data_IF_584691954446
#
_entry.id   IF_584691954446
#
_cell.length_a   1.000
_cell.length_b   1.000
_cell.length_c   1.000
_cell.angle_alpha   90.00
_cell.angle_beta   90.00
_cell.angle_gamma   90.00
#
_symmetry.space_group_name_H-M   'P 1'
#
loop_
_entity.id
_entity.type
_entity.pdbx_description
1 polymer ?
#
# COMPACT_ATOMS: atom_id res chain seq x y z
N UNK A 1 -0.74 22.19 -7.75
CA UNK A 1 0.36 22.30 -7.57
C UNK A 1 0.62 22.62 -5.66
N UNK A 2 1.70 22.09 -5.28
CA UNK A 2 1.95 22.30 -3.70
C UNK A 2 2.17 23.57 -3.36
N UNK A 3 1.40 24.51 -2.64
CA UNK A 3 1.48 25.20 -2.24
C UNK A 3 3.54 25.94 -1.81
N UNK A 4 3.57 27.16 -1.45
CA UNK A 4 5.24 27.82 -1.20
C UNK A 4 5.27 27.58 0.17
N UNK A 5 4.34 27.72 1.06
CA UNK A 5 4.40 27.14 2.41
C UNK A 5 4.81 25.46 2.44
N UNK A 6 4.12 24.89 2.04
CA UNK A 6 4.29 23.37 1.60
C UNK A 6 6.12 22.77 1.85
N UNK A 7 6.34 23.40 0.53
CA UNK A 7 8.06 23.70 -0.49
C UNK A 7 8.76 24.11 0.61
N UNK A 8 8.49 25.74 1.67
CA UNK A 8 9.16 26.04 2.63
C UNK A 8 9.66 24.83 3.49
N UNK A 9 7.95 24.56 4.06
CA UNK A 9 8.11 23.80 5.12
C UNK A 9 8.92 22.06 5.21
N UNK A 10 8.98 21.49 4.09
CA UNK A 10 9.63 20.41 3.03
C UNK A 10 11.24 21.00 3.34
N UNK A 11 11.28 21.78 2.73
CA UNK A 11 13.50 21.90 2.99
C UNK A 11 13.22 22.28 4.55
N UNK A 12 12.49 23.13 5.21
CA UNK A 12 13.39 23.22 7.15
C UNK A 12 13.35 21.79 7.64
N UNK A 13 12.33 21.20 7.21
CA UNK A 13 12.19 19.81 7.79
C UNK A 13 13.26 18.93 7.29
N UNK A 14 13.25 18.99 6.03
CA UNK A 14 14.73 18.37 5.26
C UNK A 14 16.00 18.78 5.89
N UNK A 15 16.55 20.21 6.61
CA UNK A 15 17.38 20.83 6.86
C UNK A 15 17.33 20.33 8.14
N UNK A 16 16.66 20.03 9.51
CA UNK A 16 16.58 19.79 10.07
C UNK A 16 16.88 18.57 10.73
N UNK A 17 16.15 17.24 9.80
CA UNK A 17 16.80 16.39 9.81
C UNK A 17 17.92 15.90 9.37
N UNK A 18 18.67 16.61 8.31
CA UNK A 18 19.67 16.55 7.92
C UNK A 18 20.73 17.01 8.45
N UNK A 19 20.54 17.51 9.68
CA UNK A 19 21.83 18.41 10.09
C UNK A 19 21.79 17.35 11.82
N UNK A 20 20.84 16.76 12.17
CA UNK A 20 20.55 15.76 13.16
C UNK A 20 20.62 16.36 14.09
N UNK A 21 19.81 17.10 13.79
CA UNK A 21 18.88 18.57 14.94
C UNK A 21 17.94 17.94 15.50
N UNK A 22 17.05 17.06 15.20
CA UNK A 22 15.83 16.51 15.65
C UNK A 22 16.38 15.18 16.27
N UNK A 23 17.47 14.35 15.53
CA UNK A 23 17.93 13.31 16.46
C UNK A 23 18.65 13.71 18.46
N UNK A 24 19.29 15.12 18.00
CA UNK A 24 19.97 15.69 19.10
C UNK A 24 18.42 16.29 19.74
N UNK A 25 17.53 16.60 19.48
CA UNK A 25 16.49 17.09 20.03
C UNK A 25 15.79 15.93 21.08
N UNK A 26 15.48 14.70 20.43
CA UNK A 26 15.39 13.71 20.44
C UNK A 26 16.13 13.20 21.78
N UNK A 27 16.88 12.84 21.72
CA UNK A 27 18.20 12.83 22.89
C UNK A 27 18.13 13.32 24.24
N UNK A 28 17.70 14.82 23.78
CA UNK A 28 18.16 16.02 24.91
C UNK A 28 16.69 15.74 25.49
N UNK A 29 15.41 15.48 24.85
CA UNK A 29 13.96 16.15 25.22
C UNK A 29 13.14 14.26 24.74
N UNK A 30 13.22 13.46 24.96
CA UNK A 30 13.02 12.23 24.73
C UNK A 30 11.33 12.09 25.06
N UNK A 31 10.56 11.59 24.78
CA UNK A 31 9.36 11.55 24.99
C UNK A 31 8.56 10.54 25.73
N UNK A 32 8.03 10.44 26.96
CA UNK A 32 7.57 9.72 27.39
C UNK A 32 5.67 9.13 27.17
N UNK A 33 5.64 9.45 25.91
CA UNK A 33 4.09 9.00 25.19
C UNK A 33 4.79 8.12 24.19
N UNK A 34 3.97 6.75 24.05
CA UNK A 34 4.52 6.09 23.15
C UNK A 34 3.66 6.12 21.60
N UNK A 35 3.98 6.41 20.37
CA UNK A 35 3.60 6.33 19.02
C UNK A 35 3.59 5.44 18.77
N UNK A 36 2.67 5.30 17.82
CA UNK A 36 2.04 3.88 17.15
C UNK A 36 1.86 4.64 15.60
N UNK A 37 3.28 4.54 14.43
CA UNK A 37 3.18 4.38 13.45
C UNK A 37 2.74 3.66 12.49
N UNK A 38 1.49 4.22 11.68
CA UNK A 38 0.62 3.10 10.65
C UNK A 38 1.24 3.57 9.31
N UNK A 39 1.19 2.36 8.62
CA UNK A 39 1.41 1.54 7.17
C UNK A 39 0.30 1.36 6.44
N UNK A 40 0.53 1.17 5.38
CA UNK A 40 -0.79 0.27 4.99
C UNK A 40 0.11 -0.74 3.41
N UNK A 41 0.76 0.32 2.62
CA UNK A 41 1.73 -0.22 1.74
C UNK A 41 2.68 0.29 1.27
N UNK A 42 4.09 -0.54 0.91
CA UNK A 42 5.16 -0.38 0.43
C UNK A 42 5.68 -0.88 -0.65
N UNK A 43 5.51 -0.25 -1.22
CA UNK A 43 5.82 0.16 -2.94
C UNK A 43 6.30 1.07 -3.73
N UNK A 44 6.84 1.13 -4.67
CA UNK A 44 7.67 2.24 -5.49
C UNK A 44 6.50 2.61 -6.82
N UNK A 45 5.42 1.73 -6.96
CA UNK A 45 4.30 2.34 -7.68
C UNK A 45 3.15 1.30 -7.85
N UNK A 46 2.14 2.07 -7.63
CA UNK A 46 0.82 1.20 -7.96
C UNK A 46 -0.30 2.20 -8.81
N UNK A 47 -1.64 1.55 -9.47
CA UNK A 47 -2.06 1.88 -9.71
C UNK A 47 -3.43 1.72 -8.92
N UNK A 48 -3.21 0.79 -7.63
CA UNK A 48 -4.77 0.24 -7.10
C UNK A 48 -4.70 1.07 -6.01
N UNK A 49 -3.54 1.59 -5.15
CA UNK A 49 -3.47 1.89 -4.15
C UNK A 49 -2.82 3.40 -4.07
N UNK A 50 -3.90 4.14 -3.14
CA UNK A 50 -3.85 5.77 -3.01
C UNK A 50 -2.61 6.06 -2.70
N UNK A 51 -1.71 7.04 -3.62
CA UNK A 51 -0.85 7.65 -2.80
C UNK A 51 -0.73 8.08 -1.69
N UNK A 52 -1.64 8.53 -0.78
CA UNK A 52 -1.64 9.01 0.41
C UNK A 52 -1.88 7.76 1.41
N UNK A 53 -1.91 6.37 1.26
CA UNK A 53 -1.62 5.28 2.39
C UNK A 53 -0.03 4.51 1.69
N UNK A 54 0.72 4.93 0.68
CA UNK A 54 1.79 4.75 0.58
C UNK A 54 3.45 4.88 0.14
N UNK A 55 4.01 4.31 0.39
CA UNK A 55 5.51 4.63 0.82
C UNK A 55 6.54 3.41 0.08
N UNK A 56 7.60 4.50 -0.73
CA UNK A 56 8.81 3.75 -0.95
C UNK A 56 9.29 2.79 -0.21
N UNK A 57 9.89 1.29 -1.18
CA UNK A 57 10.51 0.21 0.02
C UNK A 57 11.75 1.25 0.57
N UNK A 58 12.84 1.84 -0.41
CA UNK A 58 13.49 2.99 -0.18
C UNK A 58 13.47 4.20 1.26
N UNK A 59 12.32 5.04 1.05
CA UNK A 59 11.77 5.93 1.85
C UNK A 59 11.57 5.08 3.28
N UNK A 60 10.77 3.79 3.17
CA UNK A 60 9.96 3.18 4.06
C UNK A 60 12.06 2.46 5.20
N UNK A 61 12.98 2.19 4.15
CA UNK A 61 14.02 1.62 4.94
C UNK A 61 14.89 2.89 5.55
N UNK A 62 15.04 4.23 4.86
CA UNK A 62 15.34 5.08 5.48
C UNK A 62 14.73 5.35 6.98
N UNK A 63 12.78 5.60 6.86
CA UNK A 63 12.45 5.43 7.93
C UNK A 63 12.60 4.10 9.36
N UNK A 64 13.24 2.97 8.77
CA UNK A 64 13.31 2.36 9.75
C UNK A 64 14.51 2.10 9.60
N UNK A 65 15.76 2.67 9.26
CA UNK A 65 17.54 2.57 10.09
C UNK A 65 16.83 3.93 11.05
N UNK A 66 16.52 5.07 10.88
CA UNK A 66 15.66 6.32 11.54
C UNK A 66 15.48 5.69 12.64
N UNK A 67 14.26 4.76 12.83
CA UNK A 67 13.77 3.85 14.29
C UNK A 67 14.80 3.28 15.11
N UNK A 68 15.42 2.67 14.46
CA UNK A 68 16.39 1.95 15.19
C UNK A 68 17.25 2.26 15.40
N UNK A 69 17.90 3.54 15.69
CA UNK A 69 18.46 4.72 16.18
C UNK A 69 18.50 5.77 17.08
N UNK A 70 16.79 5.53 16.98
CA UNK A 70 16.25 6.82 18.07
C UNK A 70 14.79 6.16 18.59
N UNK A 71 14.02 5.20 18.42
CA UNK A 71 13.39 4.72 19.24
C UNK A 71 13.38 3.44 19.88
N UNK A 72 12.96 3.15 21.19
CA UNK A 72 12.00 1.76 21.48
C UNK A 72 11.09 1.20 20.92
N UNK A 73 11.41 0.38 19.76
CA UNK A 73 10.41 -0.03 19.13
C UNK A 73 10.28 -1.53 19.68
N UNK A 74 8.60 -1.72 20.26
CA UNK A 74 8.23 -2.57 20.85
C UNK A 74 7.09 -3.61 20.42
N UNK A 75 6.58 -4.31 20.39
CA UNK A 75 5.29 -5.12 20.13
C UNK A 75 4.33 -4.88 20.86
N UNK A 76 3.22 -4.35 19.99
CA UNK A 76 1.79 -4.11 20.39
C UNK A 76 1.14 -4.35 21.56
N UNK A 77 1.64 -6.29 21.69
CA UNK A 77 1.23 -6.71 23.20
C UNK A 77 2.19 -6.18 24.70
N UNK A 78 3.05 -6.02 24.30
CA UNK A 78 3.90 -5.64 25.63
C UNK A 78 3.47 -4.24 25.44
N UNK A 79 2.81 -3.06 24.45
CA UNK A 79 2.85 -1.67 24.82
C UNK A 79 1.30 -1.95 25.77
N UNK A 80 0.54 -2.94 25.39
CA UNK A 80 -1.01 -3.07 26.07
C UNK A 80 -0.03 -3.37 27.31
N UNK A 81 0.53 -4.75 27.67
CA UNK A 81 0.66 -4.75 28.95
C UNK A 81 1.20 -3.58 30.00
N UNK A 82 1.79 -3.20 29.06
CA UNK A 82 2.57 -1.81 30.27
C UNK A 82 1.11 -0.86 30.17
N UNK A 83 0.48 -0.46 29.42
CA UNK A 83 -0.64 0.16 29.63
C UNK A 83 -1.76 -0.30 31.48
N UNK A 84 -2.20 -1.58 31.21
CA UNK A 84 -2.75 -2.91 31.63
C UNK A 84 -1.82 -2.28 33.32
N UNK A 85 -0.64 -2.64 33.36
CA UNK A 85 -0.03 -2.46 34.81
C UNK A 85 0.32 -1.46 35.21
N UNK A 86 -0.13 -0.32 34.49
CA UNK A 86 0.72 1.18 34.79
C UNK A 86 1.68 1.44 34.77
N UNK A 87 2.62 0.70 34.06
CA UNK A 87 3.85 0.64 34.07
C UNK A 87 4.59 2.05 33.27
N UNK A 88 5.60 2.89 33.49
CA UNK A 88 6.47 3.58 33.09
C UNK A 88 6.37 3.30 31.32
N UNK A 89 6.11 3.98 30.65
CA UNK A 89 6.72 3.77 29.09
C UNK A 89 8.02 4.22 29.41
N UNK A 90 9.11 3.27 28.54
CA UNK A 90 10.18 3.47 27.87
C UNK A 90 10.74 4.96 26.96
N UNK A 91 11.11 6.13 27.07
CA UNK A 91 10.89 7.22 26.58
C UNK A 91 11.21 6.75 24.46
N UNK A 92 11.14 7.66 24.04
CA UNK A 92 10.49 7.84 22.60
C UNK A 92 9.91 5.87 22.43
N UNK A 93 9.25 5.09 22.91
CA UNK A 93 8.14 4.01 22.44
C UNK A 93 7.68 4.21 21.20
N UNK A 94 8.04 3.66 20.52
CA UNK A 94 7.38 3.42 18.67
C UNK A 94 6.67 2.01 18.79
N UNK A 95 5.25 2.03 18.08
CA UNK A 95 4.99 0.72 17.39
C UNK A 95 4.54 0.40 16.36
N UNK A 96 4.94 0.02 15.26
CA UNK A 96 4.58 -0.55 13.97
C UNK A 96 3.53 -1.30 13.63
N UNK A 97 2.41 -0.76 13.17
CA UNK A 97 1.34 -1.32 12.35
C UNK A 97 1.34 -1.01 10.92
N UNK A 98 0.55 -2.24 10.57
CA UNK A 98 0.20 -2.66 8.95
C UNK A 98 -0.83 -2.89 8.89
N UNK A 99 -2.07 -2.05 8.17
CA UNK A 99 -3.09 -2.02 7.67
C UNK A 99 -3.53 -3.13 6.66
N UNK A 100 -4.93 -3.43 6.44
CA UNK A 100 -5.25 -3.62 4.65
C UNK A 100 -4.37 -4.94 4.40
N UNK A 101 -3.64 -6.08 4.57
CA UNK A 101 -2.72 -7.03 4.65
C UNK A 101 -2.44 -6.76 3.07
N UNK A 102 -1.79 -5.87 2.78
CA UNK A 102 -0.98 -5.97 1.40
C UNK A 102 0.51 -7.17 1.01
N UNK A 103 -0.07 -7.32 -0.01
CA UNK A 103 1.41 -8.30 -0.62
C UNK A 103 2.91 -7.69 -0.50
N UNK A 104 2.72 -6.61 -0.53
CA UNK A 104 4.30 -5.60 -0.44
C UNK A 104 4.38 -6.16 0.98
N UNK A 105 3.72 -5.82 1.89
CA UNK A 105 3.84 -5.86 3.57
C UNK A 105 4.90 -6.60 3.87
N UNK A 106 4.93 -8.26 3.11
CA UNK A 106 6.44 -8.96 3.06
C UNK A 106 7.87 -8.53 2.91
N UNK A 107 7.85 -7.27 2.08
CA UNK A 107 9.14 -6.74 2.11
C UNK A 107 9.17 -5.41 3.20
N UNK A 108 7.91 -5.09 4.11
CA UNK A 108 8.11 -4.55 4.95
C UNK A 108 8.57 -4.91 6.19
N UNK A 109 8.33 -6.45 6.44
CA UNK A 109 8.63 -7.08 7.55
C UNK A 109 10.16 -7.53 6.96
N UNK A 110 10.53 -7.68 5.59
CA UNK A 110 12.15 -7.89 5.79
C UNK A 110 12.75 -6.68 5.81
N UNK A 111 12.62 -5.28 5.30
CA UNK A 111 12.96 -4.62 6.11
C UNK A 111 13.26 -4.46 8.09
N UNK A 112 12.28 -4.95 8.33
CA UNK A 112 12.48 -4.53 9.57
C UNK A 112 13.54 -5.38 9.97
N UNK A 113 13.13 -6.91 9.86
CA UNK A 113 14.22 -7.63 9.98
C UNK A 113 15.64 -7.49 10.29
N UNK A 114 16.10 -6.75 9.02
CA UNK A 114 17.11 -6.20 8.51
C UNK A 114 17.67 -5.54 9.75
N UNK A 115 16.92 -4.72 10.07
CA UNK A 115 17.20 -3.97 11.25
C UNK A 115 16.94 -4.39 12.49
N UNK A 116 16.38 -5.45 12.90
CA UNK A 116 16.36 -6.02 14.23
C UNK A 116 14.42 -5.39 14.84
N UNK A 117 13.88 -5.22 13.87
CA UNK A 117 12.85 -4.54 14.07
C UNK A 117 11.53 -4.81 14.03
N UNK A 118 10.51 -4.96 14.36
CA UNK A 118 9.38 -5.93 14.85
C UNK A 118 7.94 -4.73 14.25
N UNK A 119 6.92 -5.13 13.27
CA UNK A 119 5.63 -4.58 13.33
C UNK A 119 4.49 -5.52 13.14
N UNK A 120 3.20 -4.82 13.86
CA UNK A 120 1.74 -6.10 13.61
C UNK A 120 1.58 -5.61 12.63
N UNK A 121 1.04 -6.38 11.97
CA UNK A 121 0.80 -6.71 10.51
C UNK A 121 -1.04 -7.51 10.80
N UNK A 122 -1.82 -6.65 10.55
CA UNK A 122 -3.41 -6.58 10.19
C UNK A 122 -4.08 -7.19 8.87
N UNK A 123 -4.53 -8.44 8.74
CA UNK A 123 -4.90 -8.79 7.57
C UNK A 123 -6.43 -8.87 7.76
N UNK A 124 -6.93 -8.22 6.14
CA UNK A 124 -8.06 -8.37 5.77
C UNK A 124 -8.65 -10.32 5.25
N UNK A 125 -8.89 -11.01 6.70
CA UNK A 125 -8.98 -12.51 6.39
C UNK A 125 -10.32 -12.61 5.45
N UNK A 126 -11.48 -11.95 5.00
CA UNK A 126 -12.06 -12.12 4.26
C UNK A 126 -11.64 -11.82 2.60
N UNK A 127 -10.89 -11.09 2.72
CA UNK A 127 -10.16 -11.16 1.09
C UNK A 127 -9.45 -12.25 0.97
N UNK A 128 -8.77 -13.00 2.16
CA UNK A 128 -8.32 -14.50 1.29
C UNK A 128 -9.15 -15.61 1.59
N UNK A 129 -10.08 -15.51 1.61
CA UNK A 129 -11.06 -16.77 1.94
C UNK A 129 -11.73 -16.88 0.69
N UNK A 130 -12.10 -15.48 0.19
CA UNK A 130 -13.19 -15.16 -1.47
C UNK A 130 -12.37 -15.36 -2.48
N UNK A 131 -11.30 -14.83 -2.59
CA UNK A 131 -10.36 -14.11 -3.87
C UNK A 131 -10.63 -13.23 -3.97
N UNK A 132 -11.61 -12.72 -3.36
CA UNK A 132 -12.20 -11.41 -3.60
C UNK A 132 -11.44 -10.12 -3.39
N UNK A 133 -11.22 -9.03 -4.75
CA UNK A 133 -10.02 -8.11 -4.09
C UNK A 133 -10.44 -7.20 -2.95
N UNK A 134 -9.97 -6.18 -2.26
CA UNK A 134 -10.39 -5.60 -1.25
C UNK A 134 -10.91 -4.10 -2.37
N UNK A 135 -12.32 -3.77 -1.82
CA UNK A 135 -13.23 -3.19 -2.11
C UNK A 135 -12.42 -1.77 -2.31
N UNK A 136 -11.97 -0.84 -2.06
CA UNK A 136 -11.26 -0.18 -2.26
C UNK A 136 -10.26 0.05 -3.38
N UNK A 137 -9.69 -1.29 -3.71
CA UNK A 137 -8.67 -1.39 -4.92
C UNK A 137 -9.95 -1.75 -6.06
N UNK A 138 -10.51 -2.50 -5.73
CA UNK A 138 -11.70 -3.01 -7.27
C UNK A 138 -12.66 -1.70 -7.53
N UNK A 139 -12.92 -0.36 -6.01
CA UNK A 139 -13.37 1.05 -6.78
C UNK A 139 -12.43 1.80 -8.06
N UNK A 140 -10.95 1.62 -7.43
CA UNK A 140 -10.22 2.32 -8.43
C UNK A 140 -9.89 1.46 -9.60
N UNK A 141 -9.72 0.44 -9.83
CA UNK A 141 -9.86 -0.62 -10.93
C UNK A 141 -10.74 -0.22 -11.34
N UNK A 142 -12.11 0.05 -11.61
CA UNK A 142 -13.22 -0.09 -12.07
C UNK A 142 -13.32 1.36 -12.79
N UNK A 143 -13.04 2.55 -12.26
CA UNK A 143 -13.52 3.83 -12.39
C UNK A 143 -12.16 4.31 -13.16
N UNK A 144 -10.92 3.63 -12.71
CA UNK A 144 -9.72 4.09 -13.55
C UNK A 144 -9.26 3.34 -14.84
N UNK A 145 -10.06 1.91 -15.61
CA UNK A 145 -9.81 1.44 -16.58
C UNK A 145 -11.34 1.39 -17.91
N UNK A 146 -12.23 1.98 -16.90
CA UNK A 146 -13.98 1.71 -17.61
C UNK A 146 -13.66 2.91 -18.78
N UNK A 147 -14.01 2.73 -19.93
CA UNK A 147 -14.25 3.04 -21.17
C UNK A 147 -15.42 4.42 -21.27
N UNK A 148 -16.51 3.87 -19.96
CA UNK A 148 -17.19 4.86 -20.08
C UNK A 148 -16.95 6.35 -19.57
N UNK A 149 -17.72 7.37 -19.88
CA UNK A 149 -17.12 8.76 -19.64
C UNK A 149 -18.22 9.29 -18.14
N UNK A 150 -19.44 8.55 -17.75
CA UNK A 150 -20.42 8.59 -16.62
C UNK A 150 -20.84 7.55 -16.51
N UNK A 151 -20.72 7.47 -15.01
CA UNK A 151 -22.05 6.44 -14.10
C UNK A 151 -22.84 6.87 -13.35
N UNK A 152 -23.68 6.10 -14.31
CA UNK A 152 -25.57 6.34 -12.90
C UNK A 152 -25.42 5.16 -12.13
N UNK A 153 -25.26 5.36 -10.69
CA UNK A 153 -26.03 4.36 -9.60
C UNK A 153 -27.20 5.03 -8.82
N UNK A 154 -27.92 4.16 -8.44
CA UNK A 154 -28.89 4.16 -7.92
C UNK A 154 -28.52 4.64 -6.39
N UNK A 155 -28.62 5.16 -5.28
CA UNK A 155 -28.15 5.79 -4.26
C UNK A 155 -29.18 5.49 -3.46
N UNK A 156 -28.78 5.45 -1.93
CA UNK A 156 -29.92 6.04 -0.96
C UNK A 156 -30.86 7.09 -1.07
N UNK A 157 -29.97 8.23 -1.34
CA UNK A 157 -30.21 9.73 -1.64
C UNK A 157 -30.65 9.82 -2.87
N UNK A 158 -31.26 8.73 -3.60
CA UNK A 158 -31.71 9.17 -4.87
C UNK A 158 -30.42 8.82 -6.54
N UNK A 159 -30.88 8.63 -7.76
CA UNK A 159 -30.12 8.32 -8.47
C UNK A 159 -28.79 9.28 -8.52
N UNK A 160 -27.54 8.87 -8.95
CA UNK A 160 -26.53 9.92 -9.40
C UNK A 160 -25.98 9.58 -10.62
N UNK A 161 -25.95 10.73 -11.32
CA UNK A 161 -25.23 10.79 -12.54
C UNK A 161 -23.75 11.56 -12.05
N UNK A 162 -22.61 10.59 -11.82
CA UNK A 162 -21.25 11.25 -11.98
C UNK A 162 -20.03 10.57 -13.10
N UNK A 163 -19.78 11.87 -13.24
CA UNK A 163 -18.71 11.57 -14.45
C UNK A 163 -17.36 11.60 -14.18
N UNK A 164 -16.92 11.02 -15.36
CA UNK A 164 -15.70 9.48 -15.19
C UNK A 164 -14.41 10.17 -16.57
N UNK A 165 -15.19 11.28 -17.48
CA UNK A 165 -14.18 11.22 -18.51
C UNK A 165 -13.00 11.75 -18.53
N UNK A 166 -12.22 11.74 -17.20
CA UNK A 166 -10.96 12.42 -17.38
C UNK A 166 -10.01 12.23 -15.96
N UNK A 167 -9.10 12.43 -15.71
CA UNK A 167 -8.19 11.87 -14.51
C UNK A 167 -8.67 12.72 -13.58
N UNK A 168 -9.11 13.90 -13.48
CA UNK A 168 -9.59 14.43 -12.39
C UNK A 168 -10.87 14.53 -11.80
N UNK A 169 -11.72 14.00 -12.93
CA UNK A 169 -12.74 13.76 -12.45
C UNK A 169 -13.13 11.82 -11.90
N UNK A 170 -12.86 11.23 -12.59
CA UNK A 170 -11.96 9.51 -12.15
C UNK A 170 -11.44 9.69 -10.55
N UNK A 171 -10.51 10.33 -10.36
CA UNK A 171 -10.03 10.84 -8.71
C UNK A 171 -11.34 11.27 -7.80
N UNK A 172 -11.93 12.34 -8.12
CA UNK A 172 -12.91 12.73 -7.68
C UNK A 172 -14.51 11.59 -7.46
N UNK A 173 -14.71 10.98 -8.35
CA UNK A 173 -15.66 9.70 -7.89
C UNK A 173 -14.99 8.21 -7.39
N UNK A 174 -13.66 7.97 -7.35
CA UNK A 174 -12.82 7.29 -6.82
C UNK A 174 -13.06 7.83 -4.99
N UNK A 175 -12.81 8.80 -4.42
CA UNK A 175 -13.28 9.73 -3.30
C UNK A 175 -14.84 9.41 -3.46
N UNK A 176 -15.70 9.94 -3.71
CA UNK A 176 -17.12 10.05 -3.64
C UNK A 176 -17.08 8.03 -3.26
N UNK A 177 -17.24 7.46 -3.96
CA UNK A 177 -17.41 5.98 -3.44
C UNK A 177 -16.59 5.66 -2.58
N UNK A 178 -15.92 5.99 -2.47
CA UNK A 178 -14.69 5.25 -0.47
C UNK A 178 -15.42 5.98 0.24
N UNK A 179 -15.89 7.39 0.24
CA UNK A 179 -16.65 7.84 1.39
C UNK A 179 -17.99 7.56 1.58
N UNK A 180 -18.82 7.29 -0.02
CA UNK A 180 -20.45 6.41 0.61
C UNK A 180 -19.93 5.16 1.21
N UNK A 181 -19.09 4.44 0.53
CA UNK A 181 -18.72 2.67 1.49
C UNK A 181 -18.14 2.55 2.60
N UNK A 182 -17.99 3.57 3.39
CA UNK A 182 -17.63 4.32 4.44
C UNK A 182 -18.57 4.63 5.24
N UNK A 183 -19.68 4.98 4.98
CA UNK A 183 -20.62 5.52 5.50
C UNK A 183 -21.77 4.67 5.59
N UNK A 184 -21.96 3.83 5.07
CA UNK A 184 -23.16 3.05 5.14
C UNK A 184 -22.54 1.22 6.01
N UNK A 185 -23.52 0.48 5.96
CA UNK A 185 -23.37 -0.56 6.83
C UNK A 185 -22.69 -1.72 5.33
N UNK A 186 -22.45 -2.81 5.62
CA UNK A 186 -21.19 -3.76 5.24
C UNK A 186 -22.67 -4.49 3.97
N UNK A 187 -24.02 -4.54 4.63
CA UNK A 187 -24.83 -5.31 3.41
C UNK A 187 -25.50 -3.86 2.35
N UNK A 188 -25.71 -3.17 3.06
CA UNK A 188 -25.65 -1.68 1.89
C UNK A 188 -24.64 -1.28 1.33
N UNK A 189 -23.41 -1.22 1.28
CA UNK A 189 -22.37 -1.30 0.62
C UNK A 189 -22.05 -2.60 -0.54
N UNK A 190 -22.26 -4.13 0.33
CA UNK A 190 -22.48 -5.22 -0.65
C UNK A 190 -23.38 -5.00 -1.97
N UNK A 191 -24.70 -4.64 -1.63
CA UNK A 191 -25.64 -4.21 -2.70
C UNK A 191 -25.18 -3.11 -3.75
N UNK A 192 -24.78 -1.69 -3.27
CA UNK A 192 -24.08 -1.05 -4.14
C UNK A 192 -23.27 -1.28 -5.08
N UNK A 193 -22.11 -2.64 -4.34
CA UNK A 193 -20.90 -2.45 -5.08
C UNK A 193 -21.73 -3.42 -6.23
N UNK A 194 -22.79 -4.31 -5.94
CA UNK A 194 -23.21 -5.50 -7.14
C UNK A 194 -23.67 -4.43 -8.25
N UNK A 195 -24.77 -3.49 -8.16
CA UNK A 195 -24.77 -2.24 -9.38
C UNK A 195 -23.19 -1.78 -9.77
N UNK A 196 -22.57 -1.45 -8.73
CA UNK A 196 -21.51 -0.69 -9.71
C UNK A 196 -21.01 -1.80 -10.54
N UNK A 197 -20.50 -2.62 -10.09
CA UNK A 197 -20.04 -3.69 -11.05
C UNK A 197 -20.79 -3.83 -12.15
N UNK A 198 -22.30 -4.03 -12.10
CA UNK A 198 -22.81 -4.15 -13.46
C UNK A 198 -22.74 -2.52 -14.07
N UNK A 199 -23.07 -1.16 -13.64
CA UNK A 199 -22.64 -0.28 -14.26
C UNK A 199 -21.35 0.02 -15.00
N UNK A 200 -20.20 -0.95 -13.95
CA UNK A 200 -18.77 -0.20 -14.91
C UNK A 200 -18.70 -1.99 -15.29
N UNK A 201 -19.06 -2.90 -16.17
CA UNK A 201 -19.11 -4.14 -16.86
C UNK A 201 -18.20 -4.07 -18.19
N UNK A 202 -17.83 -3.27 -18.02
CA UNK A 202 -16.81 -3.15 -19.35
C UNK A 202 -15.23 -3.33 -19.02
N UNK A 203 -15.13 -3.64 -17.75
CA UNK A 203 -14.11 -4.08 -16.98
C UNK A 203 -13.71 -4.61 -16.22
N UNK A 204 -13.30 -5.78 -16.72
CA UNK A 204 -13.12 -6.92 -15.90
C UNK A 204 -12.36 -7.40 -14.55
N UNK A 205 -13.09 -8.26 -13.70
CA UNK A 205 -12.85 -7.88 -12.14
C UNK A 205 -11.19 -8.77 -11.91
N UNK A 206 -10.53 -7.97 -11.16
CA UNK A 206 -9.19 -8.71 -10.99
C UNK A 206 -9.33 -9.36 -9.81
N UNK A 207 -8.18 -10.77 -10.28
CA UNK A 207 -8.55 -11.46 -8.61
C UNK A 207 -7.50 -11.25 -7.74
N UNK A 208 -7.11 -11.74 -6.61
CA UNK A 208 -6.14 -11.28 -5.93
C UNK A 208 -4.67 -11.81 -6.30
N UNK A 209 -4.74 -12.65 -7.08
CA UNK A 209 -3.41 -13.50 -7.82
C UNK A 209 -2.67 -12.39 -8.63
N UNK A 210 -3.71 -11.47 -9.50
CA UNK A 210 -3.34 -10.01 -9.73
C UNK A 210 -2.96 -8.87 -9.55
N UNK A 211 -2.48 -9.17 -8.21
CA UNK A 211 -2.40 -8.15 -7.76
C UNK A 211 -0.72 -8.14 -8.17
N UNK A 212 -0.70 -9.71 -7.24
CA UNK A 212 0.68 -9.99 -7.55
C UNK A 212 1.46 -9.81 -9.07
N UNK A 213 0.60 -10.25 -10.18
CA UNK A 213 0.88 -9.97 -10.99
C UNK A 213 1.25 -8.90 -11.84
N UNK A 214 0.07 -7.62 -11.54
CA UNK A 214 0.27 -6.17 -12.37
C UNK A 214 1.46 -5.53 -11.78
N UNK A 215 2.20 -6.10 -10.24
CA UNK A 215 3.05 -5.39 -9.59
C UNK A 215 4.46 -5.97 -10.47
N UNK A 216 4.18 -7.35 -11.19
CA UNK A 216 5.62 -7.88 -11.97
C UNK A 216 5.50 -7.28 -13.08
N UNK A 217 4.60 -7.26 -13.74
CA UNK A 217 4.08 -6.86 -15.50
C UNK A 217 4.64 -5.20 -15.79
N UNK A 218 4.68 -4.68 -14.45
CA UNK A 218 5.11 -3.36 -14.26
C UNK A 218 6.67 -3.45 -14.32
N UNK A 219 7.35 -4.49 -13.68
CA UNK A 219 9.02 -4.51 -13.38
C UNK A 219 9.48 -5.00 -14.81
N UNK A 220 8.78 -5.47 -15.58
CA UNK A 220 9.40 -6.34 -16.56
C UNK A 220 9.20 -5.22 -17.90
N UNK A 221 9.02 -4.34 -18.06
CA UNK A 221 8.47 -3.18 -19.18
C UNK A 221 9.36 -2.28 -19.31
N UNK A 222 10.88 -2.48 -18.06
CA UNK A 222 11.70 -1.06 -18.63
C UNK A 222 13.23 -1.78 -17.84
N UNK A 223 13.67 -2.76 -18.82
CA UNK A 223 14.85 -3.16 -18.55
C UNK A 223 14.91 -4.19 -20.13
N UNK A 224 16.10 -3.96 -21.01
CA UNK A 224 16.26 -5.50 -21.76
C UNK A 224 15.58 -5.21 -23.17
N UNK A 225 16.69 -3.63 -23.66
CA UNK A 225 16.96 -3.35 -25.22
C UNK A 225 17.95 -4.88 -24.99
N UNK A 226 18.30 -5.99 -26.45
CA UNK A 226 19.81 -6.39 -27.01
C UNK A 226 19.50 -7.88 -25.80
N UNK A 227 18.83 -8.92 -26.59
CA UNK A 227 20.12 -9.81 -27.11
C UNK A 227 19.42 -11.16 -27.81
N UNK A 228 19.67 -11.51 -28.87
CA UNK A 228 19.38 -12.73 -29.53
C UNK A 228 20.32 -13.71 -29.36
N UNK A 229 19.96 -14.77 -28.71
CA UNK A 229 20.62 -15.79 -28.49
C UNK A 229 19.80 -17.11 -29.31
N UNK A 230 20.33 -17.87 -30.16
CA UNK A 230 19.56 -19.01 -31.16
C UNK A 230 19.87 -19.94 -29.69
N UNK A 231 19.15 -20.60 -29.36
CA UNK A 231 19.05 -22.16 -28.81
C UNK A 231 19.65 -23.28 -30.09
N UNK A 232 20.87 -23.66 -29.42
CA UNK A 232 21.25 -24.87 -29.68
C UNK A 232 20.86 -26.08 -29.77
N UNK A 233 19.82 -26.61 -30.38
CA UNK A 233 19.42 -28.23 -30.42
C UNK A 233 20.15 -29.40 -30.13
N UNK A 234 20.54 -30.03 -28.88
CA UNK A 234 21.69 -31.12 -28.37
C UNK A 234 20.76 -32.39 -28.73
N UNK A 235 19.95 -32.60 -29.91
CA UNK A 235 19.30 -34.46 -30.10
C UNK A 235 20.08 -35.00 -31.26
N UNK A 236 21.20 -35.01 -31.30
CA UNK A 236 21.86 -36.16 -32.07
C UNK A 236 23.45 -36.52 -31.92
N UNK A 237 23.33 -37.22 -31.14
CA UNK A 237 24.47 -38.31 -31.27
C UNK A 237 24.66 -39.61 -30.38
N UNK A 238 23.77 -40.48 -30.89
CA UNK A 238 24.27 -41.82 -30.47
C UNK A 238 23.56 -43.10 -31.38
N UNK A 239 24.12 -43.51 -32.51
CA UNK A 239 24.33 -44.61 -32.92
C UNK A 239 25.60 -44.68 -34.44
N UNK A 240 26.42 -45.29 -33.72
CA UNK A 240 27.64 -46.20 -34.42
C UNK A 240 28.79 -46.62 -33.58
N UNK A 241 28.84 -47.60 -33.56
CA UNK A 241 29.81 -48.45 -33.97
C UNK A 241 29.44 -50.17 -32.81
N UNK A 242 29.17 -50.75 -33.05
CA UNK A 242 29.98 -52.54 -32.23
C UNK A 242 29.58 -53.41 -33.16
N UNK A 243 30.30 -53.92 -33.92
CA UNK A 243 30.33 -55.13 -34.90
C UNK A 243 29.73 -54.84 -36.84
#
# INVERSE_FOLDING_TARGET
>A
MKSIKSRIAFRVKSFVYQSGIDAMTRRLMPSAIPVIARYHSVCSESNLISAGIRITPEAFTEQVAYFASHFHVIKMNQLIEQIQNRKAFQKNTLVLTFDDGYTDNLEAARILKKYGLTGLFYITAGCIESEESFWVAEVRHLIENTNKKKMTLALPDGDCCIPISNPSEREKAIKKMTRLFKSVTIETRENIRKVFRFELNDVPLFSKRSDVELASIKRNGRDGDGNRRTHHDPSQSAQRHKR
#
